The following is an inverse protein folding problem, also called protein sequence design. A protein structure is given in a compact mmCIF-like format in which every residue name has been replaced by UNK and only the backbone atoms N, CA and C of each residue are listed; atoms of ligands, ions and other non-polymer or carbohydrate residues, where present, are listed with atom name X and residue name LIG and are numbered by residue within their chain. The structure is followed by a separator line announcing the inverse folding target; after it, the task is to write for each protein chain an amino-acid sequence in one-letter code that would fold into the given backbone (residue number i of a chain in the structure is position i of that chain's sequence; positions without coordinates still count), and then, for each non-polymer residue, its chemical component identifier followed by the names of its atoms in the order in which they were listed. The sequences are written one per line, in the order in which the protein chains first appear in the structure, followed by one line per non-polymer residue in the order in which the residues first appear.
data_IF_625916299214
#
_entry.id   IF_625916299214
#
_cell.length_a   1.000
_cell.length_b   1.000
_cell.length_c   1.000
_cell.angle_alpha   90.00
_cell.angle_beta   90.00
_cell.angle_gamma   90.00
#
_symmetry.space_group_name_H-M   'P 1'
#
loop_
_entity.id
_entity.type
_entity.pdbx_description
1 polymer ?
#
# COMPACT_ATOMS: atom_id res chain seq x y z
N UNK A 1 -9.41 -7.22 4.06
CA UNK A 1 -9.83 -8.26 5.35
C UNK A 1 -10.41 -7.37 5.81
N UNK A 2 -11.64 -8.43 6.61
CA UNK A 2 -12.63 -7.71 7.33
C UNK A 2 -13.18 -8.77 8.57
N UNK A 3 -13.93 -8.40 9.51
CA UNK A 3 -14.45 -9.25 9.93
C UNK A 3 -16.45 -9.11 10.13
N UNK A 4 -16.82 -9.93 10.94
CA UNK A 4 -18.27 -10.30 10.76
C UNK A 4 -18.92 -8.56 10.74
N UNK A 5 -18.42 -7.47 11.28
CA UNK A 5 -18.99 -5.97 11.32
C UNK A 5 -19.38 -5.50 9.84
N UNK A 6 -18.28 -5.78 9.00
CA UNK A 6 -17.88 -5.22 7.60
C UNK A 6 -18.50 -5.88 6.66
N UNK A 7 -19.59 -7.13 7.02
CA UNK A 7 -19.79 -8.10 5.52
C UNK A 7 -20.62 -7.39 4.84
N UNK A 8 -21.19 -6.40 4.60
CA UNK A 8 -22.05 -5.27 3.70
C UNK A 8 -20.94 -4.41 2.99
N UNK A 9 -20.34 -3.79 3.70
CA UNK A 9 -18.94 -3.14 3.37
C UNK A 9 -18.34 -4.30 1.98
N UNK A 10 -17.92 -5.21 2.61
CA UNK A 10 -17.36 -6.07 1.95
C UNK A 10 -17.97 -6.66 1.24
N UNK A 11 -19.13 -7.14 0.94
CA UNK A 11 -20.02 -7.45 -0.42
C UNK A 11 -19.64 -6.36 -1.39
N UNK A 12 -20.03 -4.92 -0.97
CA UNK A 12 -20.13 -4.17 -1.58
C UNK A 12 -18.39 -3.56 -2.76
N UNK A 13 -17.25 -3.69 -1.96
CA UNK A 13 -16.21 -3.12 -1.97
C UNK A 13 -15.48 -4.30 -2.41
N UNK A 14 -15.52 -5.44 -2.06
CA UNK A 14 -15.11 -6.61 -2.61
C UNK A 14 -15.42 -7.98 -4.12
N UNK A 15 -16.92 -8.31 -3.20
CA UNK A 15 -17.72 -8.85 -4.16
C UNK A 15 -17.49 -8.71 -5.61
N UNK A 16 -18.60 -7.07 -5.05
CA UNK A 16 -18.97 -6.48 -6.26
C UNK A 16 -18.24 -5.55 -6.99
N UNK A 17 -16.66 -5.52 -6.82
CA UNK A 17 -15.48 -4.43 -7.09
C UNK A 17 -14.15 -5.02 -7.22
N UNK A 18 -14.05 -5.44 -6.13
CA UNK A 18 -12.15 -5.73 -6.41
C UNK A 18 -11.98 -7.02 -7.29
N UNK A 19 -13.14 -7.87 -6.90
CA UNK A 19 -12.88 -9.65 -7.71
C UNK A 19 -13.46 -9.29 -9.15
N UNK A 20 -14.04 -8.50 -9.42
CA UNK A 20 -14.63 -8.04 -11.26
C UNK A 20 -13.49 -7.53 -11.68
N UNK A 21 -12.57 -6.51 -11.36
CA UNK A 21 -11.37 -6.21 -11.19
C UNK A 21 -10.68 -7.21 -12.04
N UNK A 22 -10.40 -7.96 -10.50
CA UNK A 22 -9.31 -9.24 -10.22
C UNK A 22 -9.44 -10.21 -11.46
N UNK A 23 -11.16 -10.57 -11.92
CA UNK A 23 -10.88 -11.49 -12.78
C UNK A 23 -11.55 -11.11 -14.33
N UNK A 24 -11.49 -9.55 -14.19
CA UNK A 24 -11.00 -8.94 -15.91
C UNK A 24 -10.14 -8.71 -16.56
N UNK A 25 -8.85 -9.08 -15.66
CA UNK A 25 -7.47 -8.64 -15.52
C UNK A 25 -6.65 -10.08 -15.25
N UNK A 26 -7.16 -10.95 -15.13
CA UNK A 26 -6.78 -12.22 -14.79
C UNK A 26 -5.69 -12.60 -13.54
N UNK A 27 -6.00 -11.39 -12.30
CA UNK A 27 -4.98 -11.63 -11.35
C UNK A 27 -5.86 -12.72 -10.17
N UNK A 28 -5.10 -13.57 -9.51
CA UNK A 28 -5.33 -14.01 -8.71
C UNK A 28 -5.61 -12.82 -7.35
N UNK A 29 -6.85 -13.14 -6.64
CA UNK A 29 -7.24 -12.12 -5.58
C UNK A 29 -7.24 -13.20 -3.99
N UNK A 30 -7.08 -12.75 -3.06
CA UNK A 30 -7.16 -13.49 -1.83
C UNK A 30 -7.86 -12.26 -0.79
N UNK A 31 -8.42 -12.85 0.09
CA UNK A 31 -9.71 -12.25 1.06
C UNK A 31 -9.19 -13.01 2.60
N UNK A 32 -8.67 -12.22 3.66
CA UNK A 32 -8.45 -13.14 4.90
C UNK A 32 -9.90 -12.88 6.10
N UNK A 33 -11.09 -13.23 5.66
CA UNK A 33 -12.22 -12.92 6.30
C UNK A 33 -12.77 -13.70 7.74
N UNK A 34 -11.47 -14.75 7.92
CA UNK A 34 -11.79 -15.75 9.72
C UNK A 34 -9.69 -16.05 9.86
N UNK A 35 -9.89 -16.64 10.58
CA UNK A 35 -8.43 -16.94 11.59
C UNK A 35 -7.98 -16.11 11.41
N UNK A 36 -7.87 -15.17 12.29
CA UNK A 36 -7.75 -14.03 12.11
C UNK A 36 -6.19 -13.67 13.27
N UNK A 37 -5.17 -13.21 13.39
CA UNK A 37 -3.44 -14.07 14.53
C UNK A 37 -4.02 -13.03 15.72
N UNK A 38 -4.97 -12.56 15.76
CA UNK A 38 -4.82 -11.74 16.76
C UNK A 38 -4.38 -10.40 17.47
N UNK A 39 -3.64 -9.50 16.22
CA UNK A 39 -3.13 -8.73 16.40
C UNK A 39 -4.27 -6.85 16.32
N UNK A 40 -3.53 -5.98 16.41
CA UNK A 40 -4.09 -5.09 15.97
C UNK A 40 -4.46 -4.59 14.33
N UNK A 41 -5.36 -4.84 14.19
CA UNK A 41 -6.18 -4.91 12.51
C UNK A 41 -4.99 -4.41 11.65
N UNK A 42 -4.00 -3.24 11.65
CA UNK A 42 -3.19 -3.04 10.71
C UNK A 42 -2.06 -4.12 10.56
N UNK A 43 -1.42 -4.84 12.19
CA UNK A 43 -0.59 -5.02 11.88
C UNK A 43 -1.01 -6.82 11.25
N UNK A 44 -2.18 -7.05 10.99
CA UNK A 44 -2.95 -8.24 10.82
C UNK A 44 -2.75 -8.07 9.33
N UNK A 45 -2.68 -7.06 8.43
CA UNK A 45 -2.52 -7.25 7.38
C UNK A 45 -0.63 -7.53 6.87
N UNK A 46 -0.23 -6.63 7.75
CA UNK A 46 1.30 -7.06 7.29
C UNK A 46 1.78 -8.43 7.71
N UNK A 47 1.07 -9.02 8.66
CA UNK A 47 1.30 -10.93 8.86
C UNK A 47 0.80 -11.44 7.62
N UNK A 48 -0.46 -11.02 7.12
CA UNK A 48 -1.02 -11.84 5.74
C UNK A 48 -0.12 -11.46 4.53
N UNK A 49 0.33 -10.50 4.63
CA UNK A 49 1.29 -10.53 3.54
C UNK A 49 2.73 -10.89 3.58
N UNK A 50 2.99 -10.79 4.53
CA UNK A 50 4.26 -12.20 4.53
C UNK A 50 4.17 -13.61 4.27
N UNK A 51 2.87 -14.47 4.79
CA UNK A 51 2.55 -15.34 4.83
C UNK A 51 1.77 -15.42 3.10
N UNK A 52 1.03 -14.74 2.39
CA UNK A 52 0.78 -14.71 1.34
C UNK A 52 2.25 -15.05 0.52
N UNK A 53 2.84 -14.17 0.60
CA UNK A 53 4.41 -14.39 -0.12
C UNK A 53 5.09 -15.92 0.25
N UNK A 54 5.02 -16.19 1.34
CA UNK A 54 5.42 -17.32 1.96
C UNK A 54 5.18 -18.76 1.30
N UNK A 55 3.29 -18.42 1.38
CA UNK A 55 3.00 -19.63 0.42
C UNK A 55 3.17 -19.49 -1.35
N UNK A 56 3.31 -18.59 -1.84
CA UNK A 56 3.17 -18.31 -3.07
C UNK A 56 4.47 -17.49 -3.36
N UNK A 57 5.28 -18.34 -3.52
CA UNK A 57 6.87 -17.27 -3.70
C UNK A 57 7.11 -17.11 -4.90
N UNK A 58 6.43 -17.48 -6.03
CA UNK A 58 6.46 -17.05 -7.12
C UNK A 58 5.62 -15.71 -7.70
N UNK A 59 5.00 -14.94 -6.81
CA UNK A 59 4.05 -14.05 -6.95
C UNK A 59 5.33 -12.96 -7.31
N UNK A 60 4.97 -11.94 -8.21
CA UNK A 60 5.91 -10.89 -8.41
C UNK A 60 5.58 -9.74 -7.55
N UNK A 61 4.04 -9.20 -7.65
CA UNK A 61 3.80 -8.68 -7.08
C UNK A 61 2.54 -8.70 -6.26
N UNK A 62 2.00 -8.11 -5.09
CA UNK A 62 1.18 -8.10 -4.20
C UNK A 62 0.30 -6.74 -4.26
N UNK A 63 -0.74 -6.41 -4.68
CA UNK A 63 -1.44 -5.20 -4.27
C UNK A 63 -2.65 -5.00 -3.25
N UNK A 64 -2.33 -4.75 -2.48
CA UNK A 64 -2.86 -4.50 -0.88
C UNK A 64 -4.14 -3.34 -1.32
N UNK A 65 -5.04 -3.73 -0.80
CA UNK A 65 -6.35 -2.57 -0.62
C UNK A 65 -7.18 -2.73 0.64
N UNK A 66 -7.90 -2.11 1.35
CA UNK A 66 -8.69 -1.85 2.39
C UNK A 66 -9.57 -1.72 1.95
N UNK A 67 -11.00 -2.56 3.02
CA UNK A 67 -12.19 -2.70 2.95
C UNK A 67 -12.62 -2.16 2.41
N UNK A 68 -12.86 -0.61 2.74
CA UNK A 68 -13.24 0.39 2.19
C UNK A 68 -13.21 1.12 1.24
N UNK A 69 -12.20 0.42 0.14
CA UNK A 69 -11.63 0.92 -0.92
C UNK A 69 -12.37 0.50 -1.96
N UNK A 70 -12.87 1.46 -3.24
CA UNK A 70 -13.44 0.99 -4.12
C UNK A 70 -11.65 1.01 -5.56
N UNK A 71 -12.11 0.28 -6.64
CA UNK A 71 -11.53 0.34 -7.70
C UNK A 71 -12.48 1.24 -8.76
N UNK A 72 -12.32 2.57 -8.78
CA UNK A 72 -13.02 3.15 -10.20
C UNK A 72 -13.01 3.42 -11.66
N UNK A 73 -11.14 2.41 -11.67
CA UNK A 73 -11.17 2.58 -13.12
C UNK A 73 -10.80 1.38 -13.47
N UNK A 74 -11.35 0.43 -14.16
CA UNK A 74 -11.50 -1.09 -14.34
C UNK A 74 -10.46 -1.11 -15.67
N UNK A 75 -9.89 0.00 -16.55
CA UNK A 75 -9.27 -0.27 -17.44
C UNK A 75 -8.11 -0.19 -17.28
N UNK A 76 -7.32 0.59 -15.79
CA UNK A 76 -6.05 0.46 -16.07
C UNK A 76 -5.51 -0.44 -15.06
N UNK A 77 -4.39 -1.32 -15.87
CA UNK A 77 -3.97 -2.76 -14.95
C UNK A 77 -2.71 -1.87 -14.27
N UNK A 78 -2.43 -3.38 -12.93
CA UNK A 78 -1.57 -2.72 -12.16
C UNK A 78 -0.13 -2.84 -12.58
N UNK A 79 0.24 -3.16 -13.96
CA UNK A 79 1.56 -3.26 -14.85
C UNK A 79 1.71 -1.75 -15.24
N UNK A 80 0.31 -1.41 -15.43
CA UNK A 80 0.37 0.54 -16.16
C UNK A 80 0.88 1.46 -15.34
N UNK A 81 0.50 0.62 -13.64
CA UNK A 81 0.78 1.76 -12.29
C UNK A 81 2.48 1.28 -12.36
N UNK A 82 2.58 0.25 -12.23
CA UNK A 82 4.40 -0.16 -12.12
C UNK A 82 5.07 0.57 -13.45
N UNK A 83 5.04 0.29 -14.14
CA UNK A 83 5.43 0.55 -15.35
C UNK A 83 5.69 2.48 -15.78
N UNK A 84 4.86 2.92 -14.95
CA UNK A 84 4.61 4.40 -14.57
C UNK A 84 5.46 5.11 -13.77
N UNK A 85 5.73 4.17 -12.67
CA UNK A 85 6.83 4.45 -11.88
C UNK A 85 8.39 4.19 -12.45
N UNK A 86 8.61 2.93 -13.48
CA UNK A 86 9.69 2.67 -13.69
C UNK A 86 10.33 3.64 -14.99
N UNK A 87 9.19 4.33 -15.77
CA UNK A 87 9.39 5.78 -16.61
C UNK A 87 9.49 7.09 -16.01
N UNK A 88 9.08 7.33 -14.52
CA UNK A 88 9.89 8.08 -13.69
C UNK A 88 11.53 8.25 -13.32
N UNK A 89 11.93 6.75 -13.84
CA UNK A 89 13.22 6.52 -13.54
C UNK A 89 13.84 5.99 -12.31
N UNK A 90 12.89 4.94 -11.85
CA UNK A 90 12.66 3.95 -10.53
C UNK A 90 12.37 2.61 -10.99
N UNK A 91 13.09 2.35 -11.76
CA UNK A 91 13.30 0.54 -11.85
C UNK A 91 13.24 -0.17 -10.66
N UNK A 92 13.81 -0.16 -9.79
CA UNK A 92 14.32 -1.07 -8.50
C UNK A 92 13.45 -1.27 -7.55
N UNK A 93 12.21 0.13 -7.30
CA UNK A 93 11.34 0.49 -6.12
C UNK A 93 10.66 -1.12 -6.38
N UNK A 94 10.40 -1.25 -4.92
CA UNK A 94 9.75 -2.29 -4.23
C UNK A 94 8.59 -2.28 -3.61
N UNK A 95 8.45 -0.85 -2.94
CA UNK A 95 6.92 -0.47 -2.33
C UNK A 95 6.35 0.67 -3.10
N UNK A 96 5.67 0.61 -3.23
CA UNK A 96 4.67 1.33 -4.12
C UNK A 96 3.55 2.09 -3.37
N UNK A 97 3.56 3.86 -2.47
CA UNK A 97 2.46 4.06 -1.92
C UNK A 97 1.23 5.54 -2.32
N UNK A 98 1.03 5.60 -1.95
CA UNK A 98 0.21 7.48 -2.61
C UNK A 98 0.15 7.93 -0.94
N UNK A 99 0.53 9.29 -1.23
CA UNK A 99 0.29 10.20 -0.32
C UNK A 99 -0.95 10.31 0.05
N UNK A 100 -1.11 10.81 1.74
CA UNK A 100 -2.18 11.34 2.18
C UNK A 100 -2.66 12.57 1.92
N UNK A 101 -4.12 13.27 2.81
CA UNK A 101 -4.27 14.58 2.51
C UNK A 101 -4.02 14.78 3.90
N UNK A 102 -3.73 14.25 5.22
CA UNK A 102 -3.63 14.40 6.49
C UNK A 102 -2.64 13.92 6.94
N UNK A 103 -1.59 12.94 6.18
CA UNK A 103 -0.77 12.16 6.52
C UNK A 103 0.49 12.15 5.27
N UNK A 104 1.59 11.91 5.37
CA UNK A 104 2.88 11.42 4.47
C UNK A 104 2.09 10.28 3.40
N UNK A 105 1.99 9.43 3.79
CA UNK A 105 1.48 7.93 3.18
C UNK A 105 -0.10 7.74 3.67
N UNK A 106 -0.85 7.05 2.27
CA UNK A 106 -1.55 5.86 2.75
C UNK A 106 -1.24 4.91 2.75
N UNK A 107 -1.73 3.74 4.03
CA UNK A 107 -1.49 2.45 3.85
C UNK A 107 -2.41 1.51 3.28
N UNK A 108 -3.79 2.61 2.83
CA UNK A 108 -4.58 1.24 2.41
C UNK A 108 -4.74 0.71 1.02
N UNK A 109 -3.88 1.46 0.33
CA UNK A 109 -3.27 0.56 -0.85
C UNK A 109 -1.70 1.17 -0.89
N UNK A 110 -1.24 -0.43 -1.63
CA UNK A 110 -0.32 -0.60 -1.11
C UNK A 110 0.44 -1.24 -2.26
N UNK A 111 0.99 -1.08 -3.45
CA UNK A 111 2.15 -2.41 -4.28
C UNK A 111 3.27 -2.72 -3.91
N UNK A 112 3.93 -4.40 -3.56
CA UNK A 112 4.59 -4.64 -2.98
C UNK A 112 5.40 -5.47 -3.66
N UNK A 113 6.63 -5.15 -4.13
CA UNK A 113 7.01 -6.55 -5.42
C UNK A 113 7.90 -7.55 -4.47
N UNK A 114 7.50 -8.82 -4.66
CA UNK A 114 8.34 -10.05 -3.83
C UNK A 114 9.70 -9.65 -3.99
N UNK A 115 10.53 -9.15 -3.41
CA UNK A 115 12.15 -9.16 -2.99
C UNK A 115 12.45 -9.12 -1.55
N UNK A 116 13.34 -9.53 -1.35
CA UNK A 116 14.51 -9.34 -0.07
C UNK A 116 14.34 -8.13 0.70
N UNK A 117 14.37 -7.26 0.01
CA UNK A 117 14.12 -6.02 0.75
C UNK A 117 12.63 -5.91 1.38
N UNK A 118 11.70 -5.48 0.58
CA UNK A 118 10.51 -5.98 0.71
C UNK A 118 9.79 -6.64 1.86
N UNK A 119 10.29 -7.90 1.58
CA UNK A 119 10.04 -8.61 2.60
C UNK A 119 10.70 -8.55 4.18
N UNK A 120 11.60 -7.92 4.41
CA UNK A 120 12.98 -7.05 5.40
C UNK A 120 11.77 -6.19 5.95
N UNK A 121 11.05 -5.26 5.06
CA UNK A 121 10.26 -4.17 5.27
C UNK A 121 9.38 -4.60 6.18
N UNK A 122 8.48 -5.58 5.71
CA UNK A 122 7.18 -6.23 6.14
C UNK A 122 7.65 -6.79 7.50
N UNK A 123 8.99 -7.12 7.51
CA UNK A 123 9.14 -8.42 9.11
C UNK A 123 9.41 -7.35 10.03
N UNK A 124 10.35 -5.93 9.72
CA UNK A 124 10.66 -4.89 10.52
C UNK A 124 9.56 -4.38 11.31
N UNK A 125 8.27 -3.59 10.01
CA UNK A 125 7.09 -3.44 10.49
C UNK A 125 6.54 -4.66 11.84
N UNK A 126 6.16 -5.55 11.87
CA UNK A 126 5.94 -7.10 12.96
C UNK A 126 6.61 -6.80 13.84
N UNK A 127 8.15 -6.92 13.74
CA UNK A 127 8.82 -6.40 14.94
C UNK A 127 8.58 -4.96 15.78
N UNK A 128 8.64 -4.27 15.24
CA UNK A 128 8.18 -3.10 15.98
C UNK A 128 6.47 -2.52 16.10
N UNK A 129 5.63 -3.54 15.79
CA UNK A 129 4.61 -3.78 16.53
C UNK A 129 3.76 -3.22 18.21
N UNK A 130 4.81 -4.16 19.07
CA UNK A 130 4.63 -3.73 20.58
C UNK A 130 4.92 -2.06 20.61
N UNK A 131 5.86 -1.17 19.55
CA UNK A 131 6.35 0.15 20.46
C UNK A 131 4.69 0.84 19.62
N UNK A 132 3.89 0.24 18.29
CA UNK A 132 3.04 1.26 17.91
C UNK A 132 1.54 0.60 18.14
N UNK A 133 1.76 -0.10 18.32
CA UNK A 133 0.08 -1.12 19.14
C UNK A 133 -1.04 -0.43 19.50
N UNK A 134 -0.48 0.84 20.15
CA UNK A 134 -1.19 2.09 21.00
C UNK A 134 -1.23 3.18 20.43
N UNK A 135 -0.27 3.52 19.17
CA UNK A 135 -0.44 4.54 18.20
C UNK A 135 -1.85 4.76 17.28
N UNK A 136 -1.81 6.31 17.40
CA UNK A 136 -3.05 6.71 16.72
C UNK A 136 -3.03 6.10 15.03
N UNK A 137 -2.11 6.04 14.59
CA UNK A 137 -2.11 5.42 13.19
C UNK A 137 -1.13 4.60 12.96
N UNK A 138 -0.64 3.79 14.45
CA UNK A 138 -0.40 2.24 14.56
C UNK A 138 0.49 1.91 13.28
N UNK A 139 0.67 0.93 12.63
CA UNK A 139 1.30 0.33 11.36
C UNK A 139 1.96 1.41 10.23
N UNK A 140 0.91 2.39 9.71
CA UNK A 140 1.29 3.71 9.19
C UNK A 140 2.49 4.07 9.77
N UNK A 141 2.35 4.69 11.13
CA UNK A 141 3.11 5.59 11.73
C UNK A 141 4.91 4.62 12.05
N UNK A 142 4.38 3.14 11.93
CA UNK A 142 5.56 2.06 12.41
C UNK A 142 5.96 2.62 10.70
N UNK A 143 5.61 2.39 9.49
CA UNK A 143 6.11 2.50 8.11
C UNK A 143 6.71 3.80 7.71
N UNK A 144 6.41 5.26 8.25
CA UNK A 144 6.81 6.04 8.28
C UNK A 144 7.90 6.23 9.26
N UNK A 145 8.40 5.58 9.96
CA UNK A 145 9.36 5.96 11.38
C UNK A 145 10.76 4.85 10.53
N UNK A 146 10.30 4.02 10.09
CA UNK A 146 11.45 3.22 9.62
C UNK A 146 11.76 3.07 8.13
N UNK A 147 11.25 4.46 7.55
CA UNK A 147 11.16 4.70 5.98
C UNK A 147 12.74 5.13 5.41
N UNK A 148 13.48 5.39 6.21
CA UNK A 148 14.90 5.66 6.02
C UNK A 148 15.79 4.52 6.12
N UNK A 149 15.39 3.64 6.08
CA UNK A 149 15.81 2.18 6.44
C UNK A 149 15.74 1.52 4.56
N UNK A 150 14.51 2.10 3.77
CA UNK A 150 14.17 1.41 3.06
C UNK A 150 14.28 2.61 1.97
N UNK A 151 14.74 3.51 1.95
CA UNK A 151 14.71 4.40 0.92
C UNK A 151 14.67 4.82 -0.61
N UNK A 152 15.55 3.36 -0.98
CA UNK A 152 16.18 3.41 -2.26
C UNK A 152 14.52 2.33 -3.19
N UNK A 153 14.12 1.70 -1.95
CA UNK A 153 12.81 0.49 -2.05
C UNK A 153 11.75 1.17 -2.36
N UNK A 154 11.36 2.76 -1.57
CA UNK A 154 10.20 3.25 -1.42
C UNK A 154 9.95 4.53 -2.75
N UNK A 155 8.62 4.18 -3.20
CA UNK A 155 7.81 4.91 -4.02
C UNK A 155 6.81 5.66 -3.70
N UNK A 156 6.95 7.32 -3.09
CA UNK A 156 5.67 8.03 -2.89
C UNK A 156 4.97 8.94 -4.20
N UNK A 157 4.16 8.31 -4.25
CA UNK A 157 2.95 8.50 -5.65
C UNK A 157 2.09 9.67 -5.00
N UNK A 158 1.79 10.42 -6.46
CA UNK A 158 0.19 11.53 -5.71
C UNK A 158 -0.70 10.58 -5.52
N UNK A 159 -1.91 11.37 -4.23
CA UNK A 159 -2.86 11.04 -3.83
C UNK A 159 -3.72 9.88 -4.62
N UNK A 160 -3.84 10.93 -6.55
CA UNK A 160 -4.76 10.36 -6.93
C UNK A 160 -4.40 9.02 -7.74
N UNK A 161 -3.07 8.61 -7.64
CA UNK A 161 -2.56 7.50 -8.34
C UNK A 161 -2.91 5.86 -7.84
N UNK A 162 -3.35 5.83 -6.41
CA UNK A 162 -4.19 4.33 -6.27
C UNK A 162 -5.00 4.96 -4.82
N UNK A 163 -4.70 5.78 -4.56
CA UNK A 163 -6.05 6.73 -3.31
C UNK A 163 -6.52 7.84 -2.95
N UNK A 164 -7.60 7.60 -4.32
CA UNK A 164 -8.12 9.06 -4.47
C UNK A 164 -9.21 9.39 -4.21
N UNK A 165 -9.70 10.67 -3.49
CA UNK A 165 -11.05 11.18 -2.80
C UNK A 165 -11.62 12.29 -3.47
N UNK A 166 -12.87 12.03 -3.23
CA UNK A 166 -13.84 12.95 -4.19
C UNK A 166 -13.16 14.39 -3.77
N UNK A 167 -12.55 14.68 -3.02
CA UNK A 167 -11.94 16.01 -2.69
C UNK A 167 -10.18 16.04 -2.71
N UNK A 168 -9.60 16.18 -3.87
CA UNK A 168 -8.13 16.22 -3.35
C UNK A 168 -7.85 17.58 -3.43
N UNK A 169 -7.43 17.84 -1.96
CA UNK A 169 -6.42 19.27 -2.17
C UNK A 169 -5.76 19.49 -2.39
N UNK A 170 -4.66 18.57 -2.64
CA UNK A 170 -3.33 18.24 -2.55
C UNK A 170 -2.72 17.72 -3.55
N UNK A 171 -2.58 17.74 -4.74
CA UNK A 171 -2.14 16.76 -5.87
C UNK A 171 -0.14 17.23 -5.77
N UNK A 172 0.18 15.90 -4.77
CA UNK A 172 1.84 16.33 -4.86
C UNK A 172 2.48 15.76 -5.88
N UNK A 173 3.70 16.28 -6.48
CA UNK A 173 3.98 15.34 -7.47
C UNK A 173 4.53 13.71 -6.77
N UNK A 174 4.88 12.91 -7.67
CA UNK A 174 5.89 11.60 -7.18
C UNK A 174 6.94 12.36 -6.83
N UNK A 175 7.31 11.51 -5.47
CA UNK A 175 8.96 11.46 -5.10
C UNK A 175 9.45 10.65 -4.59
N UNK A 176 10.77 10.56 -4.91
CA UNK A 176 11.33 8.99 -4.32
C UNK A 176 11.80 9.69 -2.78
N UNK A 177 11.85 9.05 -1.83
CA UNK A 177 11.84 8.87 -0.14
C UNK A 177 13.33 9.34 -0.38
N UNK A 178 14.75 8.82 -0.91
CA UNK A 178 15.95 9.30 -0.88
C UNK A 178 16.30 10.35 -1.10
N UNK A 179 15.75 10.85 -2.49
CA UNK A 179 15.83 12.15 -3.13
C UNK A 179 15.22 12.89 -2.35
N UNK A 180 13.96 13.09 -1.64
CA UNK A 180 13.31 14.06 -1.18
C UNK A 180 13.26 14.90 -1.81
N UNK A 181 12.81 14.08 -2.84
CA UNK A 181 12.74 15.58 -4.11
C UNK A 181 11.87 15.18 -5.02
N UNK A 182 10.96 16.01 -5.76
CA UNK A 182 9.92 15.88 -6.64
C UNK A 182 10.54 14.81 -8.16
N UNK A 183 10.04 14.77 -9.09
CA UNK A 183 10.55 14.62 -10.50
C UNK A 183 11.10 15.29 -11.15
N UNK A 184 11.01 16.35 -11.03
CA UNK A 184 11.54 17.55 -11.36
C UNK A 184 12.66 18.71 -10.69
N UNK A 185 12.60 17.55 -9.64
CA UNK A 185 13.75 17.90 -8.92
C UNK A 185 13.70 19.29 -7.48
N UNK A 186 12.21 19.20 -7.55
CA UNK A 186 11.95 20.29 -6.54
C UNK A 186 12.16 19.21 -4.72
N UNK A 187 12.74 20.42 -3.86
CA UNK A 187 12.14 19.47 -2.93
C UNK A 187 10.94 19.53 -2.58
N UNK A 188 10.27 17.94 -2.12
CA UNK A 188 9.04 18.12 -1.88
C UNK A 188 8.74 18.85 -0.68
N UNK A 189 7.84 19.86 -0.27
CA UNK A 189 7.71 20.50 0.91
C UNK A 189 6.36 19.94 1.28
N UNK A 190 6.61 18.74 2.29
CA UNK A 190 6.18 18.21 3.22
C UNK A 190 6.28 19.27 4.59
N UNK A 191 5.54 20.01 4.81
CA UNK A 191 4.73 20.79 6.12
C UNK A 191 3.85 20.33 6.62
N UNK A 192 4.43 19.57 7.84
CA UNK A 192 3.25 18.70 8.61
C UNK A 192 2.95 20.06 9.30
N UNK A 193 1.09 20.22 8.80
CA UNK A 193 0.63 21.02 9.62
C UNK A 193 0.09 20.40 10.68
#
# INVERSE_FOLDING_TARGET
MHDKNYVELATETWDNNKVQYAEKHEYAYLAKTEDFYGFEPGFEKIQFLIDTFDAYPDIAWIWWTGTDSLITNFTTRIEDKIAEVERLGFPNVSIIMSSDFNFDINCDSILIKNTDRARSWLQNIMDQMPKYASHQFKEQQCMLDIMDQYEDDVMIMPQSFMNSYEYSMYEVAPWNYKEKVDVNGERGQWESG
#
